data_IF_033624807726
#
_entry.id   IF_033624807726
#
_cell.length_a   1.000
_cell.length_b   1.000
_cell.length_c   1.000
_cell.angle_alpha   90.00
_cell.angle_beta   90.00
_cell.angle_gamma   90.00
#
_symmetry.space_group_name_H-M   'P 1'
#
loop_
_entity.id
_entity.type
_entity.pdbx_description
1 polymer ?
#
# COMPACT_ATOMS: atom_id res chain seq x y z
N UNK A 1 -34.57 -14.68 24.69
CA UNK A 1 -34.19 -13.24 23.98
C UNK A 1 -35.38 -12.78 23.59
N UNK A 2 -36.17 -11.56 23.40
CA UNK A 2 -37.02 -11.10 23.17
C UNK A 2 -37.17 -10.57 21.89
N UNK A 3 -37.80 -10.25 20.97
CA UNK A 3 -38.10 -10.14 19.75
C UNK A 3 -37.18 -8.90 19.30
N UNK A 4 -37.48 -7.88 20.04
CA UNK A 4 -36.47 -6.34 20.08
C UNK A 4 -35.08 -6.84 20.22
N UNK A 5 -34.59 -7.33 20.82
CA UNK A 5 -33.42 -7.88 20.73
C UNK A 5 -32.44 -8.06 20.12
N UNK A 6 -33.26 -9.01 19.07
CA UNK A 6 -32.95 -9.68 17.81
C UNK A 6 -32.81 -8.64 16.60
N UNK A 7 -34.03 -8.19 16.80
CA UNK A 7 -34.15 -7.14 15.66
C UNK A 7 -32.84 -5.60 16.03
N UNK A 8 -32.63 -5.60 17.02
CA UNK A 8 -31.42 -4.48 17.38
C UNK A 8 -30.36 -4.93 17.02
N UNK A 9 -30.12 -6.50 17.26
CA UNK A 9 -28.69 -6.87 16.95
C UNK A 9 -28.74 -6.96 14.75
N UNK A 10 -29.81 -7.64 14.16
CA UNK A 10 -29.88 -7.36 13.04
C UNK A 10 -29.10 -5.44 12.28
N UNK A 11 -30.12 -4.64 13.43
CA UNK A 11 -29.93 -3.37 12.59
C UNK A 11 -28.38 -2.77 12.84
N UNK A 12 -27.73 -3.04 13.92
CA UNK A 12 -26.35 -3.25 14.28
C UNK A 12 -25.68 -3.82 13.19
N UNK A 13 -25.61 -5.00 12.83
CA UNK A 13 -24.99 -5.65 12.12
C UNK A 13 -24.90 -4.72 10.41
N UNK A 14 -26.33 -4.81 10.04
CA UNK A 14 -26.41 -3.78 8.83
C UNK A 14 -25.61 -2.61 8.92
N UNK A 15 -26.09 -1.76 9.92
CA UNK A 15 -25.00 -0.33 10.08
C UNK A 15 -23.84 -0.93 9.96
N UNK A 16 -22.99 -1.49 10.73
CA UNK A 16 -21.60 -2.23 10.76
C UNK A 16 -21.42 -2.31 9.12
N UNK A 17 -22.35 -3.22 8.10
CA UNK A 17 -21.57 -3.25 6.89
C UNK A 17 -22.09 -2.25 6.18
N UNK A 18 -23.08 -1.75 6.12
CA UNK A 18 -22.29 -0.34 5.67
C UNK A 18 -21.14 0.49 6.06
N UNK A 19 -21.09 0.78 7.11
CA UNK A 19 -20.26 1.78 7.59
C UNK A 19 -18.65 0.87 7.02
N UNK A 20 -18.59 -0.51 7.01
CA UNK A 20 -17.39 -0.88 6.70
C UNK A 20 -17.37 -0.70 5.11
N UNK A 21 -18.27 -0.94 4.12
CA UNK A 21 -18.29 -0.72 2.34
C UNK A 21 -17.81 0.85 2.23
N UNK A 22 -18.61 2.33 3.36
CA UNK A 22 -18.11 3.43 3.03
C UNK A 22 -16.81 3.86 3.16
N UNK A 23 -16.37 3.12 4.69
CA UNK A 23 -14.73 3.34 4.65
C UNK A 23 -14.03 2.61 3.50
N UNK A 24 -14.37 1.57 3.29
CA UNK A 24 -13.73 0.85 2.40
C UNK A 24 -13.91 1.70 0.76
N UNK A 25 -14.48 2.62 0.33
CA UNK A 25 -15.11 3.08 -0.38
C UNK A 25 -14.04 4.07 -0.74
N UNK A 26 -14.64 5.29 0.77
CA UNK A 26 -13.66 5.98 1.22
C UNK A 26 -11.82 5.74 1.00
N UNK A 27 -11.45 4.85 1.77
CA UNK A 27 -10.20 4.28 1.18
C UNK A 27 -9.82 4.17 -0.26
N UNK A 28 -10.52 3.64 -1.33
CA UNK A 28 -9.78 3.73 -2.34
C UNK A 28 -10.08 5.22 -3.41
N UNK A 29 -11.00 5.63 -2.87
CA UNK A 29 -10.83 7.21 -3.22
C UNK A 29 -9.72 7.97 -2.97
N UNK A 30 -9.26 7.96 -1.65
CA UNK A 30 -8.17 8.28 -0.68
C UNK A 30 -6.66 7.46 -1.85
N UNK A 31 -6.75 6.20 -2.42
CA UNK A 31 -5.79 5.73 -3.06
C UNK A 31 -5.47 6.23 -4.09
N UNK A 32 -6.75 6.76 -4.89
CA UNK A 32 -6.99 7.63 -6.14
C UNK A 32 -6.57 8.75 -6.42
N UNK A 33 -7.38 9.50 -5.30
CA UNK A 33 -6.23 10.79 -5.11
C UNK A 33 -4.61 10.84 -4.17
N UNK A 34 -4.08 10.17 -3.73
CA UNK A 34 -3.02 9.80 -3.74
C UNK A 34 -2.15 9.50 -4.48
N UNK A 35 -2.64 8.47 -5.85
CA UNK A 35 -2.08 8.50 -7.72
C UNK A 35 -1.86 9.55 -8.16
N UNK A 36 -2.79 10.42 -7.52
CA UNK A 36 -2.99 11.28 -8.82
C UNK A 36 -1.85 12.50 -8.24
N UNK A 37 -2.19 12.23 -7.15
CA UNK A 37 -0.77 13.71 -6.33
C UNK A 37 0.41 12.95 -6.56
N UNK A 38 0.79 11.84 -6.31
CA UNK A 38 2.17 11.11 -7.02
C UNK A 38 1.98 11.39 -8.33
N UNK A 39 1.37 11.50 -9.57
CA UNK A 39 1.50 11.65 -10.49
C UNK A 39 1.68 13.51 -10.61
N UNK A 40 1.76 14.02 -9.90
CA UNK A 40 1.55 15.46 -10.11
C UNK A 40 3.18 15.91 -9.43
N UNK A 41 3.00 15.33 -8.16
CA UNK A 41 4.11 15.89 -7.47
C UNK A 41 5.40 14.79 -7.88
N UNK A 42 5.47 13.51 -8.38
CA UNK A 42 6.13 12.73 -9.38
C UNK A 42 6.45 13.28 -10.47
N UNK A 43 5.24 14.09 -11.28
CA UNK A 43 5.27 15.23 -12.58
C UNK A 43 6.60 16.35 -12.45
N UNK A 44 6.69 16.14 -11.26
CA UNK A 44 7.71 18.10 -10.92
C UNK A 44 8.81 17.37 -10.22
N UNK A 45 8.96 16.40 -9.31
CA UNK A 45 10.06 15.74 -8.63
C UNK A 45 10.46 14.09 -9.18
N UNK A 46 9.83 13.54 -9.47
CA UNK A 46 9.98 12.44 -10.41
C UNK A 46 10.26 12.82 -11.44
N UNK A 47 9.87 13.93 -12.53
CA UNK A 47 10.76 13.98 -14.10
C UNK A 47 11.92 14.38 -13.54
N UNK A 48 12.74 14.40 -12.48
CA UNK A 48 14.17 13.91 -12.26
C UNK A 48 14.66 13.10 -11.33
N UNK A 49 13.66 12.64 -10.52
CA UNK A 49 13.89 10.64 -10.41
C UNK A 49 13.44 9.43 -11.11
N UNK A 50 12.18 9.68 -11.66
CA UNK A 50 12.21 8.95 -12.95
C UNK A 50 12.75 9.11 -14.28
N UNK A 51 13.63 10.32 -14.65
CA UNK A 51 14.03 10.39 -15.98
C UNK A 51 15.48 9.99 -15.17
N UNK A 52 15.83 9.93 -14.08
CA UNK A 52 17.20 9.38 -13.91
C UNK A 52 17.05 7.36 -13.87
N UNK A 53 16.79 6.78 -15.02
CA UNK A 53 16.56 5.64 -15.08
C UNK A 53 16.95 4.42 -14.31
N UNK A 54 18.55 5.02 -13.65
CA UNK A 54 19.45 4.43 -12.86
C UNK A 54 18.61 4.48 -11.51
N UNK A 55 17.86 5.63 -10.63
CA UNK A 55 17.60 5.04 -9.42
C UNK A 55 16.90 3.95 -9.55
N UNK A 56 15.73 3.88 -10.08
CA UNK A 56 14.76 2.49 -10.06
C UNK A 56 14.67 1.40 -11.23
N UNK A 57 16.19 1.41 -11.68
CA UNK A 57 17.02 -0.05 -12.36
C UNK A 57 17.81 -0.32 -11.16
N UNK A 58 18.25 0.25 -10.41
CA UNK A 58 18.89 -0.01 -8.58
C UNK A 58 17.55 -0.50 -8.21
N UNK A 59 17.51 -2.14 -7.77
CA UNK A 59 16.44 -2.87 -6.77
C UNK A 59 16.56 -2.27 -4.99
N UNK A 60 17.91 -2.19 -4.67
CA UNK A 60 17.76 -1.63 -3.52
C UNK A 60 17.65 0.05 -3.32
N UNK A 61 17.70 0.53 -4.33
CA UNK A 61 16.67 2.54 -4.26
C UNK A 61 15.19 1.64 -4.00
N UNK A 62 14.80 0.90 -4.80
CA UNK A 62 13.84 0.81 -5.38
C UNK A 62 13.17 0.28 -3.59
N UNK A 63 13.65 -0.82 -3.53
CA UNK A 63 13.35 -1.23 -1.86
C UNK A 63 13.45 -0.68 -0.61
N UNK A 64 14.66 0.64 -0.27
CA UNK A 64 14.83 1.75 0.23
C UNK A 64 13.40 3.02 0.22
N UNK A 65 12.81 2.80 -1.07
CA UNK A 65 11.74 3.70 -1.39
C UNK A 65 10.87 3.05 -0.71
N UNK A 66 10.12 1.68 -0.58
CA UNK A 66 9.18 0.50 -0.26
C UNK A 66 9.43 0.92 1.12
N UNK A 67 10.43 0.96 1.88
CA UNK A 67 10.52 1.21 3.21
C UNK A 67 10.22 2.41 3.90
N UNK A 68 10.83 3.90 3.37
CA UNK A 68 10.32 5.16 3.59
C UNK A 68 8.86 5.32 3.63
N UNK A 69 8.53 4.96 2.17
CA UNK A 69 6.38 4.92 2.23
C UNK A 69 5.86 4.01 2.83
N UNK A 70 6.37 3.18 3.98
CA UNK A 70 5.66 2.55 4.64
C UNK A 70 5.96 3.05 5.89
N UNK A 71 7.05 3.57 6.45
CA UNK A 71 7.56 4.40 7.41
C UNK A 71 6.99 5.56 7.38
N UNK A 72 6.51 6.46 6.79
CA UNK A 72 5.51 7.48 6.33
C UNK A 72 4.30 7.33 6.61
N UNK A 73 3.39 6.12 5.92
CA UNK A 73 2.51 5.65 5.66
C UNK A 73 2.61 4.88 7.64
N UNK A 74 3.14 4.26 8.32
CA UNK A 74 3.19 3.66 9.37
C UNK A 74 2.28 2.17 8.99
N UNK A 75 1.54 2.09 7.58
CA UNK A 75 0.91 0.84 7.61
C UNK A 75 1.60 -0.10 5.97
N UNK A 76 2.27 -0.77 6.06
CA UNK A 76 2.60 -1.54 4.77
C UNK A 76 2.01 -2.64 4.17
N UNK A 77 0.53 -2.76 4.19
CA UNK A 77 -1.30 -3.16 3.72
C UNK A 77 -1.45 -2.21 2.65
N UNK A 78 -1.39 -0.78 3.82
CA UNK A 78 -1.50 0.53 2.66
C UNK A 78 -0.10 0.81 1.67
N UNK A 79 0.65 0.87 2.48
CA UNK A 79 1.90 0.69 1.45
C UNK A 79 2.32 0.48 -0.05
N UNK A 80 1.40 -1.34 0.02
CA UNK A 80 1.54 -2.43 -0.67
C UNK A 80 0.20 -1.56 -1.77
N UNK A 81 -0.73 -1.99 -1.23
CA UNK A 81 -1.93 -1.19 -2.04
C UNK A 81 -1.88 -0.31 -3.09
N UNK A 82 -1.26 0.87 -2.58
CA UNK A 82 -0.63 2.16 -3.09
C UNK A 82 0.27 1.64 -4.47
N UNK A 83 1.51 0.89 -4.42
CA UNK A 83 2.14 0.16 -5.63
C UNK A 83 1.44 -0.70 -6.58
N UNK A 84 0.97 -1.53 -5.81
CA UNK A 84 -0.71 -2.23 -6.76
C UNK A 84 -1.11 -1.15 -7.55
N UNK A 85 -2.01 -0.44 -6.91
CA UNK A 85 -2.41 0.55 -7.62
C UNK A 85 -1.56 1.35 -8.84
N UNK A 86 -0.38 1.94 -9.02
CA UNK A 86 0.08 2.39 -9.42
C UNK A 86 0.91 1.55 -10.51
N UNK A 87 1.11 0.04 -10.12
CA UNK A 87 1.27 -0.68 -11.29
C UNK A 87 0.07 -1.16 -12.26
N UNK A 88 -1.30 -1.53 -11.57
CA UNK A 88 -2.45 -1.48 -12.48
C UNK A 88 -2.09 -0.06 -13.47
N UNK A 89 -2.73 1.14 -12.82
CA UNK A 89 -2.51 2.18 -14.09
C UNK A 89 -1.61 2.21 -14.74
N UNK A 90 -0.95 1.71 -15.32
CA UNK A 90 0.64 1.90 -15.53
C UNK A 90 1.56 2.87 -15.24
N UNK A 91 1.64 3.85 -14.47
CA UNK A 91 2.36 4.60 -14.02
C UNK A 91 4.01 3.84 -13.28
N UNK A 92 3.58 2.17 -12.96
CA UNK A 92 4.90 1.62 -12.02
C UNK A 92 4.84 0.81 -13.14
N UNK A 93 6.21 -0.20 -13.73
CA UNK A 93 6.34 -1.38 -13.92
C UNK A 93 6.05 -2.02 -12.58
N UNK A 94 6.09 -3.64 -13.13
CA UNK A 94 6.18 -4.50 -12.20
C UNK A 94 7.72 -4.97 -11.85
N UNK A 95 8.55 -4.67 -12.52
CA UNK A 95 10.13 -5.05 -12.38
C UNK A 95 10.11 -3.90 -11.06
N UNK A 96 10.35 -2.75 -11.06
CA UNK A 96 10.52 -1.61 -9.77
C UNK A 96 9.49 -2.15 -9.08
N UNK A 97 8.54 -2.18 -9.10
CA UNK A 97 7.36 -2.77 -8.01
C UNK A 97 7.34 -3.95 -6.74
N UNK A 98 8.38 -4.64 -7.46
CA UNK A 98 8.73 -5.79 -6.45
C UNK A 98 9.22 -5.78 -5.25
N UNK A 99 10.66 -4.93 -5.52
CA UNK A 99 12.08 -4.62 -4.89
C UNK A 99 10.99 -3.69 -3.87
N UNK A 100 9.99 -2.84 -4.15
CA UNK A 100 9.65 -1.87 -3.50
C UNK A 100 8.34 -2.32 -2.40
N UNK A 101 7.64 -3.09 -2.73
CA UNK A 101 7.22 -4.19 -2.00
C UNK A 101 7.95 -4.81 -1.14
N UNK A 102 9.02 -5.55 -1.23
CA UNK A 102 9.41 -6.09 -0.22
C UNK A 102 10.17 -5.20 0.83
N UNK A 103 10.18 -3.78 0.41
CA UNK A 103 11.20 -2.93 1.44
C UNK A 103 9.88 -2.60 2.27
N UNK A 104 8.52 -2.32 1.95
CA UNK A 104 7.20 -2.09 2.34
C UNK A 104 7.43 -3.03 3.88
N UNK A 105 7.61 -4.43 3.51
CA UNK A 105 7.58 -5.28 4.36
C UNK A 105 8.83 -5.35 5.16
N UNK A 106 10.04 -4.64 5.16
CA UNK A 106 11.01 -4.35 5.89
C UNK A 106 10.40 -2.90 6.95
N UNK A 107 9.90 -2.26 6.02
CA UNK A 107 9.61 -0.84 7.04
C UNK A 107 8.48 -0.95 7.75
N UNK A 108 7.13 -2.25 7.82
CA UNK A 108 6.91 -3.01 9.11
C UNK A 108 7.48 -3.39 10.15
N UNK A 109 8.94 -3.63 10.08
CA UNK A 109 9.69 -4.03 11.19
C UNK A 109 10.25 -2.41 12.01
N UNK A 110 10.13 -1.54 11.60
CA UNK A 110 10.94 -0.02 12.15
C UNK A 110 9.28 0.35 12.57
N UNK A 111 8.17 0.62 12.10
CA UNK A 111 7.00 0.49 13.21
C UNK A 111 6.68 -0.39 14.43
N UNK A 112 6.60 -1.88 14.11
CA UNK A 112 7.12 -2.71 15.29
C UNK A 112 7.77 -2.40 16.29
N UNK A 113 8.79 -1.63 16.19
CA UNK A 113 9.97 -1.67 17.05
C UNK A 113 9.58 -0.50 17.95
N UNK A 114 9.27 0.74 17.04
CA UNK A 114 9.06 1.72 17.43
C UNK A 114 7.66 1.77 18.93
N UNK A 115 6.80 0.94 18.25
CA UNK A 115 5.63 0.64 18.97
C UNK A 115 5.87 0.07 20.02
N UNK A 116 6.89 -0.80 20.14
CA UNK A 116 7.41 -1.97 21.02
C UNK A 116 8.22 -1.36 21.95
N UNK A 117 8.95 0.11 21.61
CA UNK A 117 9.54 0.54 22.50
C UNK A 117 8.47 1.43 23.39
N UNK A 118 7.86 1.83 22.42
CA UNK A 118 6.75 2.97 23.06
C UNK A 118 6.22 2.22 24.66
N UNK A 119 6.13 0.73 24.98
CA UNK A 119 5.29 -0.05 25.42
C UNK A 119 6.69 -0.06 27.27
N UNK A 120 7.78 0.76 27.07
CA UNK A 120 8.89 1.04 28.07
C UNK A 120 8.05 1.16 29.72
N UNK A 121 7.34 1.47 29.47
CA UNK A 121 6.61 2.06 31.04
C UNK A 121 5.89 0.56 31.66
N UNK A 122 5.37 -0.14 30.94
CA UNK A 122 5.77 -1.60 31.75
C UNK A 122 6.00 -2.90 31.05
N UNK A 123 7.06 -3.08 32.22
CA UNK A 123 8.26 -4.35 31.65
C UNK A 123 7.51 -5.54 31.39
N UNK A 124 6.26 -5.95 31.87
CA UNK A 124 5.61 -6.95 31.35
C UNK A 124 5.64 -6.72 29.88
N UNK A 125 4.25 -6.00 29.73
CA UNK A 125 4.22 -5.33 28.16
C UNK A 125 5.63 -5.32 27.09
N UNK A 126 6.41 -4.68 27.65
CA UNK A 126 7.82 -4.33 26.62
C UNK A 126 8.22 -5.96 26.52
N UNK A 127 8.38 -6.30 27.45
CA UNK A 127 8.59 -7.99 27.05
C UNK A 127 8.16 -8.62 26.17
N UNK A 128 7.05 -8.72 25.90
CA UNK A 128 6.13 -9.06 25.19
C UNK A 128 6.18 -8.62 23.66
N UNK A 129 5.91 -7.22 23.67
CA UNK A 129 5.68 -6.45 22.76
C UNK A 129 7.37 -6.50 22.01
N UNK A 130 8.11 -6.28 22.76
CA UNK A 130 9.52 -6.08 21.89
C UNK A 130 10.06 -8.04 21.62
N UNK A 131 9.64 -8.82 22.24
CA UNK A 131 10.27 -10.16 21.76
C UNK A 131 8.94 -10.26 20.52
N UNK A 132 7.79 -10.24 20.23
CA UNK A 132 7.20 -10.16 19.45
C UNK A 132 7.34 -9.21 17.92
N UNK A 133 7.66 -7.87 18.33
CA UNK A 133 8.98 -7.12 17.09
C UNK A 133 10.18 -8.10 16.53
N UNK A 134 10.48 -8.77 17.50
CA UNK A 134 12.12 -9.04 17.36
C UNK A 134 11.85 -10.18 16.15
N UNK A 135 10.76 -11.20 16.71
CA UNK A 135 10.50 -11.86 15.93
C UNK A 135 9.64 -11.90 14.29
N UNK A 136 8.76 -11.07 14.38
CA UNK A 136 8.55 -9.95 13.15
C UNK A 136 9.36 -9.71 12.48
N UNK A 137 10.66 -8.88 13.01
CA UNK A 137 11.13 -8.47 11.99
C UNK A 137 12.64 -9.15 11.36
N UNK A 138 12.98 -10.22 12.02
CA UNK A 138 13.90 -11.54 11.82
C UNK A 138 13.12 -12.62 10.38
N UNK A 139 11.36 -12.50 10.76
CA UNK A 139 10.75 -13.25 9.34
C UNK A 139 11.11 -12.38 8.30
N UNK A 140 10.74 -10.96 8.39
CA UNK A 140 10.82 -9.89 7.35
C UNK A 140 11.82 -9.31 6.81
N UNK A 141 13.60 -9.56 7.57
CA UNK A 141 14.60 -9.42 6.74
C UNK A 141 14.95 -10.71 6.12
N UNK A 142 14.94 -12.12 6.64
CA UNK A 142 15.18 -13.18 6.06
C UNK A 142 14.28 -13.11 5.02
N UNK A 143 13.15 -12.98 5.02
CA UNK A 143 12.24 -13.02 3.54
C UNK A 143 13.14 -12.39 2.27
N UNK A 144 13.70 -11.04 3.06
CA UNK A 144 14.26 -9.96 1.83
C UNK A 144 15.09 -10.53 1.41
N UNK A 145 15.88 -11.06 2.49
CA UNK A 145 17.71 -11.67 2.07
C UNK A 145 17.19 -12.85 1.20
N UNK A 146 16.59 -13.17 1.49
CA UNK A 146 16.40 -14.46 0.59
C UNK A 146 15.45 -14.38 -0.92
N UNK A 147 14.21 -13.36 -0.74
CA UNK A 147 13.83 -13.40 -2.31
C UNK A 147 14.47 -12.41 -2.90
N UNK A 148 15.03 -11.25 -2.33
CA UNK A 148 15.26 -10.43 -3.42
C UNK A 148 16.74 -10.77 -4.54
N UNK A 149 18.06 -11.29 -3.65
CA UNK A 149 19.04 -11.75 -4.49
C UNK A 149 18.02 -12.94 -5.75
N UNK A 150 16.80 -13.77 -4.91
CA UNK A 150 16.67 -14.62 -6.13
C UNK A 150 15.86 -14.42 -7.12
N UNK A 151 15.38 -13.15 -7.06
CA UNK A 151 14.32 -12.28 -7.93
C UNK A 151 15.51 -11.42 -8.65
N UNK A 152 16.56 -11.05 -8.29
CA UNK A 152 17.70 -10.51 -9.39
C UNK A 152 18.98 -11.95 -10.22
N UNK A 153 17.93 -12.63 -9.53
CA UNK A 153 18.97 -13.93 -10.31
C UNK A 153 17.80 -14.83 -11.41
N UNK A 154 16.74 -14.46 -11.47
CA UNK A 154 15.64 -15.36 -11.69
C UNK A 154 14.47 -14.72 -12.41
N UNK A 155 14.64 -13.72 -11.97
CA UNK A 155 13.32 -12.70 -12.52
C UNK A 155 12.00 -12.95 -12.56
N UNK A 156 11.97 -14.00 -11.19
CA UNK A 156 10.68 -15.10 -11.41
C UNK A 156 9.80 -14.47 -10.98
N UNK A 157 9.45 -13.57 -9.95
CA UNK A 157 8.34 -12.49 -9.25
C UNK A 157 7.70 -11.87 -10.70
N UNK A 158 8.60 -11.54 -11.16
CA UNK A 158 8.66 -10.83 -12.33
C UNK A 158 7.99 -11.01 -13.54
N UNK A 159 8.23 -12.24 -13.85
CA UNK A 159 7.68 -12.69 -15.11
C UNK A 159 6.18 -13.46 -14.78
N UNK A 160 5.97 -13.98 -13.83
CA UNK A 160 4.85 -14.63 -13.19
C UNK A 160 3.80 -13.06 -13.11
N UNK A 161 4.33 -12.09 -12.27
CA UNK A 161 3.29 -11.03 -12.29
C UNK A 161 2.72 -10.50 -13.11
N UNK A 162 4.03 -10.61 -14.18
CA UNK A 162 4.02 -9.58 -15.98
C UNK A 162 2.78 -10.82 -16.54
N UNK A 163 2.57 -11.65 -16.02
CA UNK A 163 1.81 -12.80 -16.76
C UNK A 163 -0.01 -12.54 -16.31
N UNK A 164 0.49 -11.61 -14.87
CA UNK A 164 -0.66 -12.61 -13.96
C UNK A 164 -1.61 -10.60 -14.50
N UNK A 165 -0.80 -9.74 -14.76
CA UNK A 165 -1.10 -8.46 -14.64
C UNK A 165 -1.63 -8.10 -15.98
N UNK A 166 -0.88 -8.14 -17.17
CA UNK A 166 -1.23 -8.32 -18.56
C UNK A 166 -2.80 -7.94 -19.31
N UNK A 167 -3.51 -9.25 -18.46
CA UNK A 167 -5.02 -9.30 -19.02
C UNK A 167 -5.71 -8.43 -18.12
N UNK A 168 -5.16 -7.88 -16.95
CA UNK A 168 -6.02 -6.69 -16.01
C UNK A 168 -5.18 -5.64 -16.56
N UNK A 169 -4.69 -5.16 -17.14
CA UNK A 169 -3.94 -3.96 -17.67
C UNK A 169 -4.90 -3.86 -19.15
N UNK A 170 -5.49 -4.78 -19.63
CA UNK A 170 -6.24 -4.71 -20.98
C UNK A 170 -7.65 -4.60 -19.87
N UNK A 171 -8.23 -4.85 -19.14
CA UNK A 171 -9.45 -4.74 -18.52
C UNK A 171 -9.75 -3.64 -17.67
N UNK A 172 -8.43 -2.84 -17.30
CA UNK A 172 -8.66 -1.45 -17.03
C UNK A 172 -9.29 -0.46 -17.52
N UNK A 173 -9.03 0.21 -19.11
CA UNK A 173 -10.33 0.87 -19.67
C UNK A 173 -11.23 0.40 -19.21
N UNK A 174 -11.65 -0.17 -18.61
CA UNK A 174 -13.06 -0.89 -18.20
C UNK A 174 -12.90 -0.17 -16.64
N UNK A 175 -12.53 -0.39 -15.69
CA UNK A 175 -12.31 -1.02 -14.48
C UNK A 175 -12.16 0.67 -14.19
N UNK A 176 -10.89 1.30 -15.03
CA UNK A 176 -11.10 3.37 -14.59
C UNK A 176 -11.77 3.76 -15.07
N UNK A 177 -12.71 3.57 -15.79
CA UNK A 177 -14.19 3.94 -16.29
C UNK A 177 -14.91 4.08 -15.16
N UNK A 178 -15.01 2.28 -14.47
CA UNK A 178 -15.88 2.26 -13.24
C UNK A 178 -15.58 3.00 -11.74
N UNK A 179 -14.33 3.05 -11.88
CA UNK A 179 -13.67 3.57 -10.51
C UNK A 179 -13.53 5.01 -11.27
N UNK A 180 -13.60 5.95 -12.37
CA UNK A 180 -14.07 7.57 -12.53
C UNK A 180 -15.51 7.68 -12.19
N UNK A 181 -16.43 6.74 -12.41
CA UNK A 181 -17.63 7.05 -12.39
C UNK A 181 -18.60 7.05 -10.96
N UNK A 182 -17.56 6.50 -10.08
CA UNK A 182 -18.12 6.26 -8.53
C UNK A 182 -17.18 7.48 -7.80
N UNK A 183 -15.99 7.61 -8.61
CA UNK A 183 -15.23 8.61 -7.77
C UNK A 183 -15.10 9.95 -8.40
N UNK A 184 -15.17 10.08 -9.57
CA UNK A 184 -15.72 11.65 -10.26
C UNK A 184 -16.60 12.55 -9.22
N UNK A 185 -17.94 12.23 -9.15
CA UNK A 185 -18.49 13.01 -7.94
C UNK A 185 -18.10 13.56 -6.98
N UNK A 186 -16.98 12.94 -6.12
CA UNK A 186 -15.79 13.02 -4.87
C UNK A 186 -14.76 14.10 -5.31
N UNK A 187 -14.13 13.47 -6.30
CA UNK A 187 -13.05 14.09 -7.40
C UNK A 187 -13.42 15.73 -7.31
N UNK A 188 -14.54 15.81 -8.68
CA UNK A 188 -14.62 17.33 -8.75
C UNK A 188 -15.37 17.81 -7.51
N UNK A 189 -15.81 17.48 -6.40
CA UNK A 189 -16.13 18.15 -5.05
C UNK A 189 -15.04 18.73 -4.25
N UNK A 190 -13.77 17.94 -4.69
CA UNK A 190 -12.65 18.41 -3.58
C UNK A 190 -11.25 19.20 -4.34
N UNK A 191 -11.61 19.08 -5.96
CA UNK A 191 -11.04 20.16 -7.23
C UNK A 191 -11.64 21.05 -7.09
N UNK A 192 -12.70 21.41 -6.86
CA UNK A 192 -13.58 22.52 -6.82
C UNK A 192 -12.19 23.47 -6.18
N UNK A 193 -11.44 23.53 -5.28
CA UNK A 193 -10.46 24.56 -4.45
C UNK A 193 -9.76 24.73 -5.21
N UNK A 194 -8.85 24.69 -6.08
CA UNK A 194 -7.77 25.01 -7.36
C UNK A 194 -8.27 25.78 -8.61
N UNK A 195 -9.37 26.44 -8.62
CA UNK A 195 -9.95 27.35 -9.36
C UNK A 195 -10.02 28.92 -8.13
N UNK A 196 -9.87 29.51 -7.77
CA UNK A 196 -9.59 30.75 -8.17
C UNK A 196 -8.38 31.52 -7.91
#
# INVERSE_FOLDING_TARGET
LSWTERTLRLIWVIVRIILFLGFLYLFVCALSFLSSAFRLVGGIAAGKVLNNHELLNNPIAALMVGVLVTVLVQSSSTSTSIVVALVGSGLLDVGPAIPVIMGANIGTSVTNTIVAIGQFQNKNQFRRAFGGATVHDMFNWLSVLVLLPLELATHYLQIVSGKIVKPISSAEDFEIELLKAITDPFTKWVIQIDKK
#
